data_IF_673122296329
#
_entry.id   IF_673122296329
#
_cell.length_a   1.000
_cell.length_b   1.000
_cell.length_c   1.000
_cell.angle_alpha   90.00
_cell.angle_beta   90.00
_cell.angle_gamma   90.00
#
_symmetry.space_group_name_H-M   'P 1'
#
loop_
_entity.id
_entity.type
_entity.pdbx_description
1 polymer ?
#
# COMPACT_ATOMS: atom_id res chain seq x y z
N UNK A 1 14.98 9.68 -1.25
CA UNK A 1 13.94 10.00 -0.62
C UNK A 1 12.70 9.66 -1.64
N UNK A 2 12.26 8.61 -1.31
CA UNK A 2 11.07 8.57 -2.49
C UNK A 2 9.93 9.87 -2.40
N UNK A 3 10.13 10.32 -3.64
CA UNK A 3 8.92 11.31 -3.52
C UNK A 3 7.56 11.16 -3.06
N UNK A 4 7.31 12.13 -2.25
CA UNK A 4 5.12 11.90 -1.52
C UNK A 4 4.60 11.10 -2.84
N UNK A 5 3.71 10.36 -2.41
CA UNK A 5 3.34 9.79 -4.07
C UNK A 5 2.10 11.00 -4.14
N UNK A 6 1.61 11.60 -3.33
CA UNK A 6 0.54 12.89 -3.80
C UNK A 6 1.42 14.12 -4.48
N UNK A 7 2.55 14.35 -4.65
CA UNK A 7 3.67 15.48 -5.42
C UNK A 7 4.01 14.36 -5.96
N UNK A 8 4.19 13.25 -6.49
CA UNK A 8 4.63 12.40 -7.73
C UNK A 8 3.20 12.23 -8.84
N UNK A 9 2.26 11.97 -7.90
CA UNK A 9 1.00 12.06 -8.74
C UNK A 9 0.46 13.33 -9.60
N UNK A 10 0.88 14.33 -8.58
CA UNK A 10 0.38 15.90 -9.34
C UNK A 10 1.49 16.67 -10.26
N UNK A 11 2.57 16.06 -10.09
CA UNK A 11 3.74 16.15 -11.09
C UNK A 11 3.38 15.47 -12.45
N UNK A 12 3.02 14.06 -12.06
CA UNK A 12 3.33 13.36 -13.34
C UNK A 12 1.72 13.82 -13.91
N UNK A 13 0.60 14.57 -13.25
CA UNK A 13 -0.59 14.57 -14.27
C UNK A 13 -0.19 16.42 -14.85
N UNK A 14 0.48 16.87 -14.01
CA UNK A 14 1.02 18.61 -14.79
C UNK A 14 1.61 18.22 -16.20
N UNK A 15 2.72 17.00 -16.02
CA UNK A 15 3.76 16.52 -17.59
C UNK A 15 2.78 16.08 -18.31
N UNK A 16 1.42 15.68 -18.10
CA UNK A 16 0.38 15.05 -18.85
C UNK A 16 1.05 13.36 -19.06
N UNK A 17 1.48 12.96 -18.52
CA UNK A 17 1.56 11.34 -18.09
C UNK A 17 0.59 10.65 -17.64
N UNK A 18 -0.25 11.35 -17.06
CA UNK A 18 -1.18 10.77 -16.35
C UNK A 18 -2.73 11.57 -16.35
N UNK A 19 -3.75 11.18 -16.64
CA UNK A 19 -5.19 11.56 -16.86
C UNK A 19 -6.61 11.13 -16.16
N UNK A 20 -7.02 12.08 -15.00
CA UNK A 20 -8.02 11.82 -14.46
C UNK A 20 -8.69 10.95 -14.89
N UNK A 21 -9.46 10.52 -14.61
CA UNK A 21 -10.28 9.66 -15.01
C UNK A 21 -11.86 8.86 -13.66
N UNK A 22 -13.12 9.04 -14.62
CA UNK A 22 -14.25 8.56 -14.09
C UNK A 22 -14.39 7.16 -14.14
N UNK A 23 -14.71 6.42 -13.26
CA UNK A 23 -14.55 4.77 -12.91
C UNK A 23 -15.57 4.48 -12.88
N UNK A 24 -16.21 3.71 -13.00
CA UNK A 24 -17.60 2.67 -12.55
C UNK A 24 -17.90 3.24 -10.98
N UNK A 25 -19.08 3.49 -10.55
CA UNK A 25 -19.78 3.53 -9.16
C UNK A 25 -19.79 2.07 -8.85
N UNK A 26 -19.75 0.88 -9.37
CA UNK A 26 -19.54 -0.52 -9.13
C UNK A 26 -17.81 -0.98 -8.91
N UNK A 27 -16.83 -0.17 -9.30
CA UNK A 27 -15.30 -0.34 -9.52
C UNK A 27 -14.98 0.43 -8.44
N UNK A 28 -15.46 1.60 -8.37
CA UNK A 28 -15.03 2.73 -7.11
C UNK A 28 -15.43 1.94 -5.89
N UNK A 29 -16.38 1.23 -5.77
CA UNK A 29 -17.21 0.85 -4.41
C UNK A 29 -16.32 -0.62 -3.98
N UNK A 30 -15.95 -1.39 -5.23
CA UNK A 30 -15.28 -2.83 -4.72
C UNK A 30 -13.79 -2.00 -4.25
N UNK A 31 -13.08 -1.28 -4.89
CA UNK A 31 -11.78 -0.39 -4.72
C UNK A 31 -11.93 -0.10 -2.95
N UNK A 32 -12.86 0.86 -2.51
CA UNK A 32 -13.04 1.00 -1.42
C UNK A 32 -13.43 -0.11 -0.35
N UNK A 33 -13.65 -0.75 -0.76
CA UNK A 33 -14.37 -2.20 -0.10
C UNK A 33 -13.20 -3.17 0.14
N UNK A 34 -11.85 -3.02 -0.70
CA UNK A 34 -11.05 -4.13 -0.83
C UNK A 34 -10.11 -3.40 0.16
N UNK A 35 -10.01 -2.27 -0.22
CA UNK A 35 -9.17 -1.14 0.46
C UNK A 35 -8.88 -1.33 2.00
N UNK A 36 -10.58 -1.10 2.80
CA UNK A 36 -10.77 -1.19 3.64
C UNK A 36 -10.43 -2.63 4.11
N UNK A 37 -10.76 -3.59 3.63
CA UNK A 37 -10.38 -4.86 4.36
C UNK A 37 -9.46 -5.20 4.18
N UNK A 38 -7.88 -4.64 3.43
CA UNK A 38 -6.75 -5.02 3.14
C UNK A 38 -6.13 -4.39 4.40
N UNK A 39 -6.73 -3.43 5.38
CA UNK A 39 -6.21 -2.17 6.01
C UNK A 39 -6.83 -3.19 7.64
N UNK A 40 -7.61 -3.75 6.99
CA UNK A 40 -8.34 -4.10 8.38
C UNK A 40 -7.36 -5.94 8.55
N UNK A 41 -7.06 -6.45 7.59
CA UNK A 41 -6.21 -7.88 7.48
C UNK A 41 -5.13 -7.38 7.76
N UNK A 42 -4.49 -6.33 8.52
CA UNK A 42 -3.23 -5.99 8.69
C UNK A 42 -3.28 -6.31 10.30
N UNK A 43 -4.50 -5.80 11.11
CA UNK A 43 -4.38 -5.61 12.67
C UNK A 43 -4.30 -7.33 13.22
N UNK A 44 -4.53 -8.65 12.56
CA UNK A 44 -4.76 -9.27 13.02
C UNK A 44 -3.44 -10.28 13.03
N UNK A 45 -2.87 -10.10 11.71
CA UNK A 45 -1.18 -10.35 11.28
C UNK A 45 -0.40 -9.43 11.83
N UNK A 46 -0.45 -8.04 12.36
CA UNK A 46 0.28 -7.84 13.02
C UNK A 46 0.60 -8.02 14.55
N UNK A 47 -0.66 -8.38 14.95
CA UNK A 47 -0.81 -9.19 16.27
C UNK A 47 -0.10 -10.73 16.35
N UNK A 48 -0.43 -11.08 15.31
CA UNK A 48 0.21 -12.72 15.21
C UNK A 48 1.77 -12.43 15.31
N UNK A 49 2.55 -11.58 14.34
CA UNK A 49 3.83 -11.48 14.17
C UNK A 49 4.44 -10.45 15.79
N UNK A 50 3.79 -9.93 16.10
CA UNK A 50 4.31 -9.01 17.58
C UNK A 50 4.06 -10.47 18.94
N UNK A 51 3.51 -11.60 18.58
CA UNK A 51 3.56 -12.61 19.59
C UNK A 51 4.79 -13.84 19.45
N UNK A 52 4.85 -14.06 17.86
CA UNK A 52 6.02 -14.49 17.65
C UNK A 52 7.54 -13.84 17.87
N UNK A 53 7.36 -12.63 17.87
CA UNK A 53 8.91 -12.16 17.94
C UNK A 53 8.76 -12.07 19.15
N UNK A 54 7.92 -11.65 20.56
CA UNK A 54 7.44 -12.11 21.61
C UNK A 54 8.19 -13.45 22.38
N UNK A 55 7.81 -14.34 22.04
CA UNK A 55 7.51 -15.77 22.06
C UNK A 55 9.47 -15.98 21.55
N UNK A 56 9.91 -15.33 20.33
CA UNK A 56 11.10 -16.09 20.31
C UNK A 56 12.23 -15.01 21.20
N UNK A 57 11.79 -13.62 21.51
CA UNK A 57 12.67 -13.09 22.53
C UNK A 57 12.76 -13.90 23.61
N UNK A 58 11.81 -13.97 24.45
CA UNK A 58 11.48 -14.97 25.61
C UNK A 58 12.46 -16.12 25.52
N UNK A 59 12.03 -16.64 24.59
CA UNK A 59 13.20 -17.92 24.71
C UNK A 59 14.79 -17.32 24.23
N UNK A 60 15.06 -16.72 23.59
CA UNK A 60 16.61 -16.12 23.47
C UNK A 60 17.10 -15.38 25.18
N UNK A 61 15.89 -14.66 25.67
CA UNK A 61 16.51 -14.02 26.79
C UNK A 61 16.71 -15.60 28.01
N UNK A 62 16.00 -16.34 27.66
CA UNK A 62 15.38 -17.50 28.96
C UNK A 62 16.76 -18.27 29.09
N UNK A 63 17.18 -18.88 27.39
CA UNK A 63 18.34 -19.60 27.44
C UNK A 63 19.47 -19.48 27.11
N UNK A 64 19.75 -18.18 26.57
CA UNK A 64 20.77 -17.56 26.22
C UNK A 64 21.77 -16.29 27.11
N UNK A 65 20.41 -16.22 28.24
CA UNK A 65 20.51 -14.95 29.21
C UNK A 65 21.55 -13.71 28.29
N UNK A 66 20.78 -13.15 27.00
CA UNK A 66 21.20 -12.26 26.46
C UNK A 66 20.22 -11.20 26.77
N UNK A 67 20.68 -9.73 27.54
CA UNK A 67 19.62 -9.04 27.95
C UNK A 67 19.38 -8.38 27.12
N UNK A 68 20.06 -7.82 26.26
CA UNK A 68 20.57 -7.35 24.95
C UNK A 68 18.98 -7.25 24.14
N UNK A 69 18.13 -8.21 24.36
CA UNK A 69 17.32 -8.99 23.13
C UNK A 69 16.33 -8.07 23.75
N UNK A 70 16.20 -7.50 24.58
CA UNK A 70 14.98 -7.17 25.33
C UNK A 70 14.36 -5.99 25.30
N UNK A 71 15.62 -4.86 24.72
CA UNK A 71 15.20 -3.43 23.84
C UNK A 71 14.42 -3.81 22.20
N UNK A 72 14.99 -5.14 21.28
CA UNK A 72 14.90 -5.17 20.34
C UNK A 72 12.99 -5.91 20.68
N UNK A 73 12.59 -6.76 21.66
CA UNK A 73 11.59 -7.10 21.78
C UNK A 73 10.32 -5.58 22.11
N UNK A 74 11.13 -4.61 22.62
CA UNK A 74 10.29 -3.37 22.45
C UNK A 74 9.86 -2.81 21.35
N UNK A 75 10.57 -2.48 20.25
CA UNK A 75 10.23 -2.12 18.96
C UNK A 75 9.28 -3.03 18.23
N UNK A 76 8.85 -4.66 18.90
CA UNK A 76 7.95 -5.24 18.28
C UNK A 76 6.24 -4.46 18.40
N UNK A 77 6.25 -3.98 19.78
CA UNK A 77 5.27 -2.76 19.75
C UNK A 77 4.82 -2.08 19.02
N UNK A 78 5.71 -1.23 18.33
CA UNK A 78 5.16 -0.21 17.33
C UNK A 78 4.52 -0.99 15.98
N UNK A 79 4.54 -2.00 15.26
CA UNK A 79 4.05 -2.98 14.41
C UNK A 79 2.41 -3.18 14.36
N UNK A 80 1.89 -3.40 15.95
CA UNK A 80 0.76 -3.09 16.31
C UNK A 80 -0.03 -1.80 16.52
N UNK A 81 0.57 -0.58 16.85
CA UNK A 81 0.64 0.59 16.46
C UNK A 81 0.52 0.91 15.14
N UNK A 82 1.23 0.72 14.31
CA UNK A 82 1.41 0.95 12.61
C UNK A 82 0.13 0.18 11.93
N UNK A 83 -0.02 -1.02 12.42
CA UNK A 83 -1.39 -1.23 11.87
C UNK A 83 -2.54 -0.96 12.21
N UNK A 84 -2.81 -0.29 13.80
CA UNK A 84 -3.85 0.57 13.67
C UNK A 84 -3.65 1.97 13.01
N UNK A 85 -2.69 2.40 13.21
CA UNK A 85 -2.58 3.60 12.16
C UNK A 85 -3.10 3.88 10.83
N UNK A 86 -2.47 2.68 10.30
CA UNK A 86 -3.07 2.08 8.76
C UNK A 86 -4.96 2.40 8.44
N UNK A 87 -5.31 1.66 9.26
CA UNK A 87 -6.87 1.43 9.44
C UNK A 87 -7.60 2.91 9.78
N UNK A 88 -6.88 3.67 10.58
CA UNK A 88 -7.11 4.99 11.25
C UNK A 88 -7.09 6.02 9.83
N UNK A 89 -5.63 5.70 8.98
CA UNK A 89 -5.25 6.66 8.59
C UNK A 89 -6.37 6.25 6.50
N UNK A 90 -6.70 5.02 6.24
CA UNK A 90 -6.83 4.92 5.29
C UNK A 90 -8.70 4.65 5.32
N UNK A 91 -9.07 4.98 6.53
CA UNK A 91 -10.52 5.14 7.17
C UNK A 91 -11.17 6.61 6.71
N UNK A 92 -9.93 7.26 7.26
CA UNK A 92 -9.68 8.65 7.17
C UNK A 92 -9.87 9.18 6.30
N UNK A 93 -9.04 8.99 5.07
CA UNK A 93 -8.70 9.27 3.54
C UNK A 93 -9.81 8.71 2.67
N UNK A 94 -10.52 7.47 2.93
CA UNK A 94 -11.51 7.28 2.05
C UNK A 94 -12.52 8.36 2.83
N UNK A 95 -13.07 8.77 3.96
CA UNK A 95 -14.09 9.18 4.39
C UNK A 95 -14.06 10.99 3.84
N UNK A 96 -12.50 11.46 3.49
CA UNK A 96 -12.46 12.78 3.51
C UNK A 96 -11.98 12.72 1.41
N UNK A 97 -12.35 11.68 0.71
CA UNK A 97 -12.30 11.85 -0.31
C UNK A 97 -11.43 11.58 -0.88
N UNK A 98 -10.44 11.06 -0.08
CA UNK A 98 -8.55 11.47 -0.54
C UNK A 98 -8.12 10.65 -1.11
N UNK A 99 -9.06 10.09 -2.59
CA UNK A 99 -8.31 9.15 -3.53
C UNK A 99 -9.05 9.84 -4.99
N UNK A 100 -8.09 9.48 -5.94
CA UNK A 100 -8.09 9.76 -7.47
C UNK A 100 -7.72 8.86 -8.03
N UNK A 101 -8.76 8.41 -9.00
CA UNK A 101 -8.25 7.30 -10.46
C UNK A 101 -8.25 7.82 -11.82
N UNK A 102 -6.83 7.50 -11.68
CA UNK A 102 -5.75 8.20 -13.58
C UNK A 102 -5.94 7.25 -14.42
N UNK A 103 -5.57 7.65 -15.28
CA UNK A 103 -5.40 6.36 -16.56
C UNK A 103 -4.12 6.80 -17.47
N UNK A 104 -2.82 5.98 -16.94
CA UNK A 104 -1.81 6.21 -17.23
C UNK A 104 -0.93 4.47 -18.65
N UNK A 105 -0.08 5.04 -19.14
CA UNK A 105 0.81 3.98 -19.60
C UNK A 105 1.40 3.24 -18.66
N UNK A 106 1.91 1.92 -18.60
CA UNK A 106 2.83 0.62 -17.94
C UNK A 106 4.09 0.82 -19.16
N UNK A 107 4.72 1.24 -18.00
CA UNK A 107 6.33 1.23 -18.73
C UNK A 107 7.41 0.39 -18.82
N UNK A 108 6.90 -1.25 -17.59
CA UNK A 108 7.11 -2.48 -17.46
C UNK A 108 7.30 -3.07 -16.30
N UNK A 109 7.08 -4.22 -16.37
CA UNK A 109 6.80 -5.10 -15.04
C UNK A 109 7.83 -5.01 -14.23
N UNK A 110 7.64 -5.31 -13.00
CA UNK A 110 8.77 -5.40 -11.57
C UNK A 110 8.51 -6.90 -10.97
N UNK A 111 9.35 -7.19 -10.48
CA UNK A 111 9.36 -8.48 -9.34
C UNK A 111 8.03 -8.12 -8.43
N UNK A 112 8.15 -6.69 -7.71
CA UNK A 112 7.01 -6.41 -7.30
C UNK A 112 5.85 -5.28 -7.32
N UNK A 113 5.81 -5.58 -9.40
CA UNK A 113 4.29 -4.66 -9.55
C UNK A 113 4.81 -4.35 -11.11
N UNK A 114 4.25 -3.22 -11.41
CA UNK A 114 4.44 -2.44 -12.70
C UNK A 114 4.70 -1.07 -12.25
N UNK A 115 5.77 -0.65 -13.40
CA UNK A 115 5.87 0.74 -13.79
C UNK A 115 5.08 1.42 -14.46
N UNK A 116 4.56 2.55 -13.76
CA UNK A 116 3.70 3.71 -14.56
C UNK A 116 4.14 4.78 -15.07
N UNK A 117 4.24 5.40 -16.11
CA UNK A 117 4.90 6.75 -16.65
C UNK A 117 4.53 7.71 -15.90
N UNK A 118 5.82 8.49 -15.14
CA UNK A 118 6.04 9.41 -14.28
C UNK A 118 5.30 8.85 -13.17
N UNK A 119 5.02 7.64 -12.93
CA UNK A 119 5.04 7.01 -11.86
C UNK A 119 6.24 5.68 -11.53
N UNK A 120 7.25 6.36 -12.05
CA UNK A 120 8.69 4.89 -12.00
C UNK A 120 9.31 4.90 -10.95
N UNK A 121 9.24 5.80 -9.97
CA UNK A 121 9.86 5.46 -8.88
C UNK A 121 9.07 4.12 -7.99
N UNK A 122 7.73 4.32 -8.03
CA UNK A 122 6.85 3.57 -7.31
C UNK A 122 6.33 1.85 -8.08
N UNK A 123 6.69 0.99 -7.40
CA UNK A 123 6.06 -0.34 -8.14
C UNK A 123 4.66 -0.11 -7.35
N UNK A 124 3.85 -0.23 -8.63
CA UNK A 124 2.31 -0.49 -8.57
C UNK A 124 2.12 -1.57 -8.31
N UNK A 125 1.48 -2.29 -7.59
CA UNK A 125 0.73 -3.90 -7.29
C UNK A 125 -0.64 -3.73 -7.60
N UNK A 126 -0.94 -4.96 -8.48
CA UNK A 126 -2.70 -4.57 -9.07
C UNK A 126 -3.19 -5.29 -7.84
N UNK A 127 -4.25 -4.32 -7.47
CA UNK A 127 -5.03 -4.54 -6.52
C UNK A 127 -5.94 -5.21 -6.97
N UNK A 128 -7.11 -4.44 -7.97
CA UNK A 128 -8.07 -5.17 -8.09
C UNK A 128 -7.69 -5.82 -9.94
N UNK A 129 -8.63 -7.11 -9.88
CA UNK A 129 -8.61 -7.66 -11.51
C UNK A 129 -7.33 -8.41 -11.18
N UNK A 130 -6.96 -9.54 -12.42
CA UNK A 130 -5.64 -10.03 -13.17
C UNK A 130 -5.42 -9.62 -14.52
N UNK A 131 -5.59 -8.72 -14.81
CA UNK A 131 -4.97 -8.09 -16.23
C UNK A 131 -3.87 -8.08 -15.89
N UNK A 132 -3.00 -8.81 -16.47
CA UNK A 132 -1.48 -8.49 -16.62
C UNK A 132 -1.35 -7.42 -17.81
N UNK A 133 -0.78 -6.39 -17.29
CA UNK A 133 -0.08 -5.23 -18.45
C UNK A 133 1.27 -5.19 -19.14
N UNK A 134 0.99 -5.32 -20.71
CA UNK A 134 2.48 -5.12 -21.22
C UNK A 134 2.75 -3.61 -21.52
N UNK A 135 3.86 -3.46 -21.71
CA UNK A 135 4.54 -2.19 -21.96
C UNK A 135 3.97 -1.41 -22.88
N UNK A 136 3.20 -0.34 -22.75
CA UNK A 136 2.62 0.67 -23.28
C UNK A 136 0.80 0.40 -23.40
N UNK A 137 0.53 -0.17 -22.60
CA UNK A 137 -0.78 -0.44 -22.33
C UNK A 137 -1.16 0.65 -21.49
N UNK A 138 -2.48 1.33 -21.65
CA UNK A 138 -3.24 2.33 -20.80
C UNK A 138 -3.79 1.24 -19.13
N UNK A 139 -3.07 1.39 -17.90
CA UNK A 139 -4.04 0.95 -16.98
C UNK A 139 -4.58 2.26 -15.86
N UNK A 140 -5.46 1.57 -15.67
CA UNK A 140 -5.94 2.82 -14.15
C UNK A 140 -5.32 2.57 -13.07
N UNK A 141 -4.56 3.55 -12.54
CA UNK A 141 -4.18 3.62 -11.22
C UNK A 141 -5.08 4.41 -10.47
N UNK A 142 -5.05 3.69 -8.99
CA UNK A 142 -5.95 4.14 -8.47
C UNK A 142 -5.17 4.61 -7.06
N UNK A 143 -5.08 6.23 -6.60
CA UNK A 143 -3.95 6.90 -5.26
C UNK A 143 -5.56 7.06 -4.38
N UNK A 144 -5.27 5.83 -3.12
CA UNK A 144 -5.77 5.92 -2.05
C UNK A 144 -4.54 6.60 -0.88
N UNK A 145 -5.07 7.76 -0.12
CA UNK A 145 -3.41 8.44 0.76
C UNK A 145 -2.94 8.82 -0.17
N UNK A 146 -1.42 7.79 0.66
CA UNK A 146 -0.08 7.41 0.12
C UNK A 146 -0.13 6.45 -0.65
N UNK A 147 -1.04 5.75 -0.93
CA UNK A 147 -0.56 4.23 -1.74
C UNK A 147 -1.22 4.46 -3.14
N UNK A 148 -0.67 3.90 -4.27
CA UNK A 148 -0.99 3.45 -5.56
C UNK A 148 -1.26 2.20 -5.57
N UNK A 149 -2.50 2.02 -6.44
CA UNK A 149 -2.38 0.14 -6.81
C UNK A 149 -3.60 0.27 -8.31
N UNK A 150 -3.19 -0.35 -9.03
CA UNK A 150 -3.54 -1.06 -10.24
C UNK A 150 -4.88 -1.20 -10.22
N UNK A 151 -5.83 -0.68 -10.53
CA UNK A 151 -7.46 -1.32 -10.90
C UNK A 151 -7.51 -1.95 -12.52
N UNK A 152 -8.21 -3.06 -12.33
CA UNK A 152 -8.84 -3.58 -13.77
C UNK A 152 -10.43 -3.76 -13.59
N UNK A 153 -11.03 -3.48 -14.49
CA UNK A 153 -12.21 -4.06 -14.73
C UNK A 153 -12.14 -5.91 -14.64
#
# INVERSE_FOLDING_TARGET
MAADVKFSVKDAVGKQYLTPVTVSEELEQQFLKKSRSASWKLIPASIIVSVVVLTIAFLLIYFLKMFVISAFGLLCIIFPIYAVYNVFATSKAIKNHDYEFLAGQVVGKTDGGYKVRGLEEHDISAFIGKKEYGPGETAIVARLNDELNLISE
#
